data_IF_745287656183
#
_entry.id   IF_745287656183
#
_cell.length_a   1.000
_cell.length_b   1.000
_cell.length_c   1.000
_cell.angle_alpha   90.00
_cell.angle_beta   90.00
_cell.angle_gamma   90.00
#
_symmetry.space_group_name_H-M   'P 1'
#
loop_
_entity.id
_entity.type
_entity.pdbx_description
1 polymer ?
#
# COMPACT_ATOMS: atom_id res chain seq x y z
N UNK A 1 5.37 14.50 -9.00
CA UNK A 1 5.89 13.07 -8.54
C UNK A 1 5.64 12.45 -7.59
N UNK A 2 5.52 13.04 -6.35
CA UNK A 2 4.64 12.30 -5.50
C UNK A 2 3.43 11.75 -4.79
N UNK A 3 3.12 12.81 -5.89
CA UNK A 3 1.37 12.01 -5.99
C UNK A 3 1.25 10.69 -6.76
N UNK A 4 1.68 10.42 -7.98
CA UNK A 4 2.09 9.47 -8.57
C UNK A 4 2.63 8.08 -8.22
N UNK A 5 3.97 8.53 -6.83
CA UNK A 5 4.60 7.43 -6.21
C UNK A 5 3.66 7.02 -5.19
N UNK A 6 2.81 7.84 -4.16
CA UNK A 6 1.50 7.40 -3.49
C UNK A 6 0.67 6.73 -4.15
N UNK A 7 0.45 7.14 -5.53
CA UNK A 7 -1.04 6.24 -6.41
C UNK A 7 -0.18 4.72 -6.91
N UNK A 8 1.01 4.65 -7.34
CA UNK A 8 1.63 3.61 -7.37
C UNK A 8 1.85 2.50 -6.07
N UNK A 9 2.23 2.99 -4.92
CA UNK A 9 2.27 2.48 -3.40
C UNK A 9 0.53 2.39 -3.28
N UNK A 10 -0.76 2.61 -3.63
CA UNK A 10 -2.06 2.17 -3.53
C UNK A 10 -2.41 1.47 -4.36
N UNK A 11 -1.80 1.14 -5.38
CA UNK A 11 -2.10 0.06 -6.07
C UNK A 11 -1.55 -1.33 -6.19
N UNK A 12 -0.10 -0.78 -5.68
CA UNK A 12 0.88 -2.37 -5.16
C UNK A 12 0.21 -2.68 -3.76
N UNK A 13 -0.38 -1.49 -2.63
CA UNK A 13 -0.99 -2.44 -1.82
C UNK A 13 -2.36 -3.00 -1.89
N UNK A 14 -3.35 -2.59 -2.78
CA UNK A 14 -4.27 -3.22 -3.48
C UNK A 14 -4.23 -4.59 -3.58
N UNK A 15 -3.09 -4.70 -4.45
CA UNK A 15 -2.80 -5.84 -5.48
C UNK A 15 -2.09 -7.19 -4.33
N UNK A 16 -1.67 -6.74 -3.23
CA UNK A 16 -1.07 -7.27 -2.29
C UNK A 16 -2.56 -8.00 -1.15
N UNK A 17 -3.39 -6.64 -1.30
CA UNK A 17 -4.09 -7.34 -0.50
C UNK A 17 -5.35 -8.47 -1.03
N UNK A 18 -5.35 -7.98 -2.28
CA UNK A 18 -5.99 -9.03 -2.87
C UNK A 18 -5.83 -10.67 -3.57
N UNK A 19 -4.24 -10.37 -3.56
CA UNK A 19 -2.93 -11.58 -3.69
C UNK A 19 -3.50 -12.72 -2.43
N UNK A 20 -3.66 -11.53 -1.44
CA UNK A 20 -3.72 -12.65 -0.24
C UNK A 20 -4.90 -13.79 -0.53
N UNK A 21 -5.61 -13.53 -0.86
CA UNK A 21 -6.93 -14.24 -0.95
C UNK A 21 -6.66 -15.42 -1.84
N UNK A 22 -5.93 -15.44 -2.97
CA UNK A 22 -5.63 -16.37 -4.07
C UNK A 22 -4.19 -17.27 -3.78
N UNK A 23 -3.37 -17.17 -3.11
CA UNK A 23 -2.25 -17.49 -2.56
C UNK A 23 -2.19 -18.40 -1.46
N UNK A 24 -1.50 -19.73 -1.57
CA UNK A 24 -2.09 -21.00 -0.90
C UNK A 24 -0.87 -21.46 0.06
N UNK A 25 -0.16 -20.33 0.59
CA UNK A 25 0.58 -19.70 1.85
C UNK A 25 1.28 -17.97 2.41
N UNK A 26 1.38 -17.99 3.45
CA UNK A 26 1.61 -16.80 3.70
C UNK A 26 0.73 -15.77 3.72
N UNK A 27 -0.87 -16.20 3.61
CA UNK A 27 -1.85 -15.06 3.69
C UNK A 27 -1.84 -13.89 4.01
N UNK A 28 -1.72 -14.38 5.51
CA UNK A 28 -1.75 -13.64 6.69
C UNK A 28 -1.06 -12.12 6.39
N UNK A 29 0.69 -12.92 6.43
CA UNK A 29 1.91 -11.96 5.98
C UNK A 29 1.75 -10.92 4.86
N UNK A 30 1.18 -11.66 3.83
CA UNK A 30 0.89 -10.88 2.60
C UNK A 30 -0.63 -9.69 2.68
N UNK A 31 -1.14 -10.32 3.34
CA UNK A 31 -2.59 -9.33 3.86
C UNK A 31 -2.04 -7.94 5.18
N UNK A 32 -0.94 -8.30 5.83
CA UNK A 32 -0.46 -7.57 6.50
C UNK A 32 -0.09 -6.52 5.91
N UNK A 33 1.20 -6.67 5.05
CA UNK A 33 2.04 -6.65 3.88
C UNK A 33 0.89 -5.03 2.83
N UNK A 34 -0.28 -5.83 2.65
CA UNK A 34 -0.99 -4.93 1.73
C UNK A 34 -1.53 -3.44 2.85
N UNK A 35 -2.22 -4.21 3.70
CA UNK A 35 -2.71 -3.09 4.51
C UNK A 35 -1.55 -2.00 5.12
N UNK A 36 -0.35 -2.52 5.48
CA UNK A 36 0.99 -1.33 5.60
C UNK A 36 1.52 -0.53 4.15
N UNK A 37 1.22 -1.35 3.49
CA UNK A 37 1.64 -0.14 1.79
C UNK A 37 0.55 0.65 1.44
N UNK A 38 -0.94 0.40 2.01
CA UNK A 38 -1.87 1.03 1.60
C UNK A 38 -2.29 2.34 2.72
N UNK A 39 -1.74 2.38 3.97
CA UNK A 39 -1.25 3.11 4.68
C UNK A 39 -0.28 3.97 4.72
N UNK A 40 1.03 3.49 4.38
CA UNK A 40 1.86 4.55 3.59
C UNK A 40 1.60 5.43 2.64
N UNK A 41 0.56 4.43 1.30
CA UNK A 41 0.33 5.42 0.59
C UNK A 41 -0.65 6.60 0.80
N UNK A 42 -1.45 6.42 1.70
CA UNK A 42 -2.37 7.55 2.55
C UNK A 42 -0.92 8.55 3.37
N UNK A 43 -0.66 8.19 3.84
CA UNK A 43 0.38 8.75 5.07
C UNK A 43 1.61 9.51 4.26
N UNK A 44 1.86 9.05 3.34
CA UNK A 44 3.28 9.73 2.52
C UNK A 44 2.61 11.26 2.13
N UNK A 45 1.11 11.00 1.23
CA UNK A 45 0.80 12.63 0.94
C UNK A 45 0.44 13.48 2.01
N UNK A 46 -0.45 13.13 3.02
CA UNK A 46 -1.23 13.73 4.02
C UNK A 46 0.13 14.61 5.25
N UNK A 47 1.04 13.85 5.47
CA UNK A 47 1.62 14.15 6.23
C UNK A 47 3.42 14.65 5.87
N UNK A 48 4.13 14.28 4.58
CA UNK A 48 5.34 15.02 3.85
C UNK A 48 4.68 15.92 2.69
N UNK A 49 3.46 16.04 2.05
CA UNK A 49 3.51 16.50 0.75
C UNK A 49 2.71 18.09 1.79
N UNK A 50 2.41 18.14 2.78
CA UNK A 50 1.95 19.42 3.83
C UNK A 50 2.93 20.17 4.07
N UNK A 51 4.10 19.95 4.18
CA UNK A 51 5.30 20.46 4.66
C UNK A 51 6.79 21.14 3.53
N UNK A 52 5.91 20.81 2.60
CA UNK A 52 6.82 21.41 1.02
C UNK A 52 6.02 22.77 0.64
#
# INVERSE_FOLDING_TARGET
MMFAISLLLFLAGMYLFALAFVVTSFQGLIFVAGILVISLAVFIPVHILRKS
#
